data_IF_309391069711
#
_entry.id   IF_309391069711
#
_cell.length_a   1.000
_cell.length_b   1.000
_cell.length_c   1.000
_cell.angle_alpha   90.00
_cell.angle_beta   90.00
_cell.angle_gamma   90.00
#
_symmetry.space_group_name_H-M   'P 1'
#
loop_
_entity.id
_entity.type
_entity.pdbx_description
1 polymer ?
#
# COMPACT_ATOMS: atom_id res chain seq x y z
N UNK A 1 13.89 -56.14 26.91
CA UNK A 1 14.24 -55.02 26.60
C UNK A 1 14.83 -54.13 25.73
N UNK A 2 15.82 -54.98 25.52
CA UNK A 2 16.92 -53.79 24.51
C UNK A 2 15.89 -53.30 22.96
N UNK A 3 14.69 -54.45 22.83
CA UNK A 3 14.37 -54.46 21.48
C UNK A 3 13.46 -52.53 21.56
N UNK A 4 12.88 -52.40 22.70
CA UNK A 4 11.83 -51.10 23.30
C UNK A 4 12.96 -50.07 23.11
N UNK A 5 14.49 -50.23 23.48
CA UNK A 5 15.12 -49.16 23.73
C UNK A 5 15.14 -48.40 22.12
N UNK A 6 15.43 -49.19 21.12
CA UNK A 6 15.62 -49.10 19.83
C UNK A 6 14.48 -48.81 19.42
N UNK A 7 13.69 -48.90 19.67
CA UNK A 7 12.51 -48.31 19.16
C UNK A 7 12.02 -46.97 19.91
N UNK A 8 12.42 -46.84 20.91
CA UNK A 8 12.15 -45.20 21.68
C UNK A 8 13.44 -44.04 21.17
N UNK A 9 14.34 -44.64 21.02
CA UNK A 9 15.62 -44.21 19.77
C UNK A 9 15.27 -43.50 18.64
N UNK A 10 14.68 -43.65 17.98
CA UNK A 10 13.72 -44.13 16.72
C UNK A 10 12.78 -43.10 16.21
N UNK A 11 12.26 -42.78 17.51
CA UNK A 11 11.30 -41.91 17.32
C UNK A 11 11.37 -40.51 18.01
N UNK A 12 13.02 -40.38 18.09
CA UNK A 12 13.41 -38.62 18.49
C UNK A 12 14.81 -38.19 18.04
N UNK A 13 14.05 -38.53 16.71
CA UNK A 13 14.79 -37.92 14.98
C UNK A 13 14.05 -36.68 14.95
N UNK A 14 14.67 -35.17 15.04
CA UNK A 14 14.22 -34.34 14.79
C UNK A 14 13.94 -34.02 13.08
N UNK A 15 12.63 -33.56 13.21
CA UNK A 15 11.86 -32.98 11.72
C UNK A 15 12.76 -32.18 11.61
N UNK A 16 13.91 -32.55 10.45
CA UNK A 16 14.43 -31.06 10.35
C UNK A 16 13.38 -30.12 10.14
N UNK A 17 12.99 -29.39 9.74
CA UNK A 17 11.94 -28.13 9.20
C UNK A 17 12.80 -27.74 8.62
N UNK A 18 12.79 -27.92 7.35
CA UNK A 18 13.40 -27.41 5.83
C UNK A 18 12.64 -25.95 5.85
N UNK A 19 13.41 -25.04 6.65
CA UNK A 19 12.75 -24.00 6.54
C UNK A 19 12.88 -23.09 5.19
N UNK A 20 11.49 -22.82 4.38
CA UNK A 20 11.41 -22.61 2.86
C UNK A 20 12.32 -21.34 2.78
N UNK A 21 13.20 -20.97 2.20
CA UNK A 21 13.76 -19.84 1.80
C UNK A 21 12.84 -19.43 1.07
N UNK A 22 12.73 -18.06 1.79
CA UNK A 22 11.46 -17.14 1.00
C UNK A 22 12.04 -16.53 -0.03
N UNK A 23 11.63 -16.40 -0.91
CA UNK A 23 11.65 -15.21 -2.57
C UNK A 23 12.38 -13.72 -2.12
N UNK A 24 13.13 -13.56 -2.48
CA UNK A 24 13.84 -12.14 -2.04
C UNK A 24 13.46 -11.37 -3.55
N UNK A 25 12.86 -10.15 -2.89
CA UNK A 25 12.65 -9.08 -4.10
C UNK A 25 13.95 -8.31 -3.91
N UNK A 26 14.29 -7.63 -5.26
CA UNK A 26 15.12 -6.59 -5.41
C UNK A 26 14.66 -5.72 -6.28
N UNK A 27 14.05 -4.83 -5.82
CA UNK A 27 13.93 -3.67 -6.18
C UNK A 27 14.86 -2.69 -6.98
N UNK A 28 14.45 -1.72 -8.00
CA UNK A 28 15.62 -0.75 -8.40
C UNK A 28 14.75 -0.05 -9.35
N UNK A 29 15.21 1.54 -9.61
CA UNK A 29 14.53 2.41 -10.14
C UNK A 29 15.41 2.97 -11.36
N UNK A 30 14.65 3.68 -12.49
CA UNK A 30 15.67 4.21 -13.56
C UNK A 30 16.26 5.35 -13.44
N UNK A 31 15.88 6.20 -12.46
CA UNK A 31 16.55 7.65 -11.78
C UNK A 31 15.69 8.21 -9.77
N UNK A 32 17.44 7.94 -9.41
CA UNK A 32 17.58 7.93 -7.81
C UNK A 32 17.26 9.29 -6.93
N UNK A 33 17.33 10.07 -8.05
CA UNK A 33 17.37 12.00 -7.94
C UNK A 33 16.47 12.30 -9.42
N UNK A 34 15.56 13.37 -9.01
CA UNK A 34 15.00 13.91 -9.94
C UNK A 34 15.50 15.33 -9.58
N UNK A 35 15.88 16.03 -11.22
CA UNK A 35 16.70 17.79 -10.35
C UNK A 35 15.37 18.54 -11.32
N UNK A 36 14.75 19.34 -10.22
CA UNK A 36 13.57 20.30 -10.51
C UNK A 36 14.18 21.49 -10.81
N UNK A 37 14.25 21.90 -12.38
CA UNK A 37 14.43 23.59 -12.71
C UNK A 37 13.76 24.21 -13.28
N UNK A 38 14.17 25.18 -13.37
CA UNK A 38 12.71 26.32 -14.35
C UNK A 38 12.26 25.75 -15.26
N UNK A 39 11.10 25.54 -15.60
CA UNK A 39 10.08 24.86 -16.67
C UNK A 39 9.76 23.65 -16.38
N UNK A 40 10.05 22.58 -14.96
CA UNK A 40 10.22 21.47 -14.60
C UNK A 40 8.77 21.20 -15.20
N UNK A 41 7.95 20.45 -15.49
CA UNK A 41 6.52 19.75 -16.11
C UNK A 41 6.52 18.63 -15.52
N UNK A 42 7.60 17.45 -15.19
CA UNK A 42 7.39 16.41 -14.33
C UNK A 42 8.50 15.53 -14.86
N UNK A 43 8.77 14.08 -13.88
CA UNK A 43 9.78 13.28 -14.62
C UNK A 43 8.91 11.95 -14.40
N UNK A 44 9.37 11.27 -15.66
CA UNK A 44 9.15 9.74 -16.17
C UNK A 44 10.04 8.91 -14.87
N UNK A 45 9.57 7.98 -14.57
CA UNK A 45 10.28 6.55 -13.86
C UNK A 45 9.57 5.86 -13.54
N UNK A 46 10.63 4.87 -14.14
CA UNK A 46 10.55 3.39 -14.64
C UNK A 46 11.17 2.50 -13.39
N UNK A 47 10.16 1.83 -12.86
CA UNK A 47 10.46 1.15 -11.45
C UNK A 47 10.68 -0.46 -11.94
N UNK A 48 11.61 -0.87 -11.73
CA UNK A 48 11.44 -2.33 -12.22
C UNK A 48 12.44 -3.09 -11.04
N UNK A 49 12.60 -4.54 -11.02
CA UNK A 49 13.28 -5.58 -10.35
C UNK A 49 13.18 -6.98 -10.46
N UNK A 50 13.73 -7.64 -9.86
CA UNK A 50 14.13 -9.10 -9.92
C UNK A 50 13.62 -10.12 -8.38
N UNK A 51 13.10 -11.17 -8.95
CA UNK A 51 12.38 -12.16 -7.93
C UNK A 51 13.33 -13.06 -7.77
N UNK A 52 14.05 -13.40 -7.15
CA UNK A 52 15.35 -14.39 -6.41
C UNK A 52 14.84 -15.23 -5.85
N UNK A 53 14.45 -16.44 -6.39
CA UNK A 53 14.45 -17.64 -6.09
C UNK A 53 15.54 -18.27 -5.58
N UNK A 54 15.98 -18.80 -3.98
CA UNK A 54 16.86 -19.43 -3.44
C UNK A 54 17.28 -20.24 -3.59
N UNK A 55 16.52 -21.47 -4.51
CA UNK A 55 16.26 -22.89 -5.17
C UNK A 55 16.38 -22.58 -6.26
N UNK A 56 17.10 -21.50 -7.20
CA UNK A 56 16.72 -21.17 -8.80
C UNK A 56 15.28 -21.55 -8.82
N UNK A 57 14.14 -22.48 -8.57
CA UNK A 57 12.94 -22.56 -9.20
C UNK A 57 11.86 -21.32 -9.12
N UNK A 58 11.20 -21.21 -9.39
CA UNK A 58 10.49 -20.24 -9.31
C UNK A 58 9.00 -21.07 -9.02
N UNK A 59 8.13 -20.72 -8.31
CA UNK A 59 6.50 -21.53 -7.91
C UNK A 59 5.98 -21.97 -9.04
N UNK A 60 5.16 -22.78 -9.13
CA UNK A 60 4.49 -22.78 -10.17
C UNK A 60 2.99 -21.94 -9.94
N UNK A 61 2.78 -21.07 -10.88
CA UNK A 61 1.50 -20.08 -10.82
C UNK A 61 1.93 -18.61 -11.03
N UNK A 62 1.20 -18.02 -11.29
CA UNK A 62 1.23 -16.73 -11.86
C UNK A 62 1.60 -16.00 -10.58
N UNK A 63 2.67 -15.04 -10.69
CA UNK A 63 3.06 -14.41 -9.70
C UNK A 63 2.49 -12.73 -9.75
N UNK A 64 2.01 -11.94 -8.85
CA UNK A 64 1.43 -10.52 -8.78
C UNK A 64 2.38 -9.58 -8.05
N UNK A 65 2.35 -8.74 -8.86
CA UNK A 65 2.97 -7.37 -8.18
C UNK A 65 2.28 -6.43 -7.91
N UNK A 66 2.20 -5.75 -6.55
CA UNK A 66 1.98 -4.53 -6.59
C UNK A 66 3.35 -3.34 -6.11
N UNK A 67 2.91 -2.37 -6.66
CA UNK A 67 4.11 -1.04 -6.10
C UNK A 67 3.10 0.06 -5.67
N UNK A 68 3.75 0.08 -4.51
CA UNK A 68 2.92 1.94 -4.11
C UNK A 68 3.99 2.38 -4.01
N UNK A 69 3.99 3.94 -4.40
CA UNK A 69 4.55 4.99 -4.28
C UNK A 69 3.55 5.93 -3.46
N UNK A 70 4.77 6.48 -2.20
CA UNK A 70 4.53 6.97 -1.05
C UNK A 70 5.08 8.27 -1.05
N UNK A 71 4.07 9.75 -1.28
CA UNK A 71 5.53 11.00 -0.81
C UNK A 71 5.26 11.07 0.69
N UNK A 72 5.99 12.15 1.35
CA UNK A 72 6.18 12.17 2.40
C UNK A 72 4.54 12.64 3.23
N UNK A 73 4.54 12.58 4.51
CA UNK A 73 3.06 13.11 4.96
C UNK A 73 3.13 14.32 5.56
N UNK A 74 2.20 15.33 5.61
CA UNK A 74 2.05 16.18 6.58
C UNK A 74 1.11 16.45 6.94
N UNK A 75 0.73 17.52 7.88
CA UNK A 75 -0.92 17.64 8.67
C UNK A 75 -1.96 18.80 7.14
N UNK A 76 -2.34 18.55 7.17
CA UNK A 76 -4.14 19.01 6.53
C UNK A 76 -5.05 19.81 7.25
N UNK A 77 -5.80 20.99 7.30
CA UNK A 77 -6.93 21.25 7.43
C UNK A 77 -8.09 20.81 6.06
N UNK A 78 -8.60 19.52 6.24
CA UNK A 78 -10.00 19.72 4.62
C UNK A 78 -11.46 20.55 5.29
N UNK A 79 -11.72 21.22 4.72
CA UNK A 79 -12.67 22.70 4.89
C UNK A 79 -14.21 21.78 4.05
N UNK A 80 -15.35 21.84 4.30
CA UNK A 80 -16.25 21.54 3.45
C UNK A 80 -16.82 22.53 3.04
N UNK A 81 -16.92 23.13 1.71
CA UNK A 81 -18.12 24.12 1.49
C UNK A 81 -19.73 23.68 1.17
N UNK A 82 -20.32 24.28 2.10
CA UNK A 82 -22.03 23.92 1.56
C UNK A 82 -22.64 25.60 1.21
N UNK A 83 -23.87 25.35 -0.01
CA UNK A 83 -24.43 26.62 0.05
C UNK A 83 -25.39 26.88 0.81
N UNK A 84 -25.61 27.78 1.98
CA UNK A 84 -26.36 28.39 2.58
C UNK A 84 -26.71 29.70 2.52
N UNK A 85 -28.56 29.84 2.03
CA UNK A 85 -29.02 30.79 1.73
C UNK A 85 -28.35 31.94 0.23
N UNK A 86 -27.81 30.89 -0.67
CA UNK A 86 -27.56 30.84 -1.99
C UNK A 86 -25.56 30.96 -2.40
N UNK A 87 -25.46 30.94 -1.02
CA UNK A 87 -23.88 32.17 -0.52
C UNK A 87 -23.49 30.35 -0.42
N UNK A 88 -21.85 30.26 -0.94
CA UNK A 88 -21.15 29.19 -0.58
C UNK A 88 -20.33 29.77 0.96
N UNK A 89 -19.99 28.95 1.83
CA UNK A 89 -19.46 29.36 3.01
C UNK A 89 -18.80 27.79 3.38
N UNK A 90 -17.51 28.11 4.36
CA UNK A 90 -17.01 27.02 5.02
C UNK A 90 -18.00 26.09 6.05
N UNK A 91 -18.79 25.47 5.76
CA UNK A 91 -19.47 24.94 7.17
C UNK A 91 -19.06 24.40 7.70
N UNK A 92 -17.83 23.03 7.14
CA UNK A 92 -17.24 22.37 8.39
C UNK A 92 -16.07 22.51 8.04
N UNK A 93 -14.90 22.17 9.03
CA UNK A 93 -13.78 21.72 8.90
C UNK A 93 -12.98 20.08 9.65
N UNK A 94 -11.68 19.57 9.19
CA UNK A 94 -11.06 18.92 10.09
C UNK A 94 -10.41 18.67 9.99
N UNK A 95 -8.90 18.87 10.74
CA UNK A 95 -7.77 18.78 10.76
C UNK A 95 -6.77 16.75 10.67
N UNK A 96 -6.47 16.74 9.93
CA UNK A 96 -6.04 15.20 9.48
C UNK A 96 -4.26 15.76 10.44
N UNK A 97 -3.38 14.28 11.04
CA UNK A 97 -2.35 14.81 11.10
C UNK A 97 -1.24 14.31 10.17
N UNK A 98 -1.38 13.45 9.52
CA UNK A 98 -0.58 12.70 8.62
C UNK A 98 -1.52 11.90 7.38
N UNK A 99 -1.36 12.93 6.54
CA UNK A 99 -1.84 12.41 4.49
C UNK A 99 -0.49 12.44 4.01
N UNK A 100 -0.42 11.38 3.17
CA UNK A 100 0.68 11.44 1.80
C UNK A 100 0.49 12.28 1.17
N UNK A 101 1.73 13.34 1.06
CA UNK A 101 1.26 14.46 -0.51
C UNK A 101 0.72 13.70 -1.52
N UNK A 102 1.27 12.38 -1.88
CA UNK A 102 1.30 11.56 -2.90
C UNK A 102 0.72 10.13 -2.77
N UNK A 103 0.55 9.67 -2.97
CA UNK A 103 -0.06 7.69 -3.14
C UNK A 103 -1.04 7.55 -4.50
N UNK A 104 -0.12 6.25 -4.85
CA UNK A 104 -0.03 6.02 -6.37
C UNK A 104 0.14 4.34 -6.16
N UNK A 105 -0.80 3.46 -6.79
CA UNK A 105 -0.71 2.17 -6.59
C UNK A 105 -0.71 1.67 -7.78
N UNK A 106 0.10 0.64 -8.00
CA UNK A 106 -0.02 -0.23 -9.08
C UNK A 106 0.19 -1.22 -9.29
N UNK A 107 -1.09 -2.33 -9.86
CA UNK A 107 -1.11 -3.68 -9.66
C UNK A 107 -1.10 -4.34 -10.92
N UNK A 108 -0.21 -5.70 -11.30
CA UNK A 108 -0.71 -6.72 -12.16
C UNK A 108 -2.14 -6.72 -12.55
N UNK A 109 -2.87 -7.00 -11.71
CA UNK A 109 -4.50 -7.54 -11.15
C UNK A 109 -4.95 -6.71 -10.47
N UNK A 110 -6.26 -6.64 -10.33
CA UNK A 110 -7.05 -6.12 -8.81
C UNK A 110 -6.58 -6.66 -7.62
N UNK A 111 -6.39 -5.80 -6.57
CA UNK A 111 -5.77 -5.85 -5.30
C UNK A 111 -7.13 -6.99 -4.14
N UNK A 112 -8.12 -7.14 -4.94
CA UNK A 112 -9.13 -7.89 -4.41
C UNK A 112 -8.37 -9.55 -5.19
N UNK A 113 -8.09 -9.36 -6.04
CA UNK A 113 -7.17 -10.89 -6.63
C UNK A 113 -6.11 -11.27 -5.64
N UNK A 114 -5.17 -10.49 -5.45
CA UNK A 114 -3.95 -10.55 -4.94
C UNK A 114 -4.11 -10.90 -3.74
N UNK A 115 -4.20 -9.67 -2.65
CA UNK A 115 -4.09 -10.17 -1.32
C UNK A 115 -5.89 -9.90 -0.88
N UNK A 116 -5.60 -10.48 0.43
CA UNK A 116 -7.48 -10.42 1.22
C UNK A 116 -7.08 -9.22 1.66
N UNK A 117 -8.53 -8.68 2.33
CA UNK A 117 -8.67 -7.29 2.80
C UNK A 117 -7.92 -6.82 4.09
N UNK A 118 -7.32 -7.85 4.74
CA UNK A 118 -6.71 -7.66 6.03
C UNK A 118 -5.22 -7.06 6.03
N UNK A 119 -4.74 -8.32 4.86
CA UNK A 119 -3.02 -7.61 4.49
C UNK A 119 -3.04 -6.98 3.68
N UNK A 120 -4.10 -6.29 2.73
CA UNK A 120 -4.84 -4.97 2.08
C UNK A 120 -4.42 -4.08 3.12
N UNK A 121 -5.29 -3.92 4.13
CA UNK A 121 -5.04 -2.95 5.18
C UNK A 121 -4.06 -2.62 5.58
N UNK A 122 -3.22 -3.88 6.32
CA UNK A 122 -1.85 -3.81 6.99
C UNK A 122 -0.89 -2.78 6.05
N UNK A 123 -1.28 -3.20 4.81
CA UNK A 123 0.22 -2.36 4.26
C UNK A 123 -0.38 -1.00 3.05
N UNK A 124 -1.39 -0.98 3.47
CA UNK A 124 -2.36 0.51 2.94
C UNK A 124 -2.54 -0.40 1.71
N UNK A 125 -2.71 -1.07 0.67
CA UNK A 125 -2.63 -1.50 -0.23
C UNK A 125 -4.11 -1.05 -1.14
N UNK A 126 -4.03 0.43 -1.47
CA UNK A 126 -5.43 0.96 -2.00
C UNK A 126 -5.86 2.15 -1.25
N UNK A 127 -6.61 2.63 -2.14
CA UNK A 127 -7.34 4.09 -1.47
C UNK A 127 -8.31 3.94 -0.69
N UNK A 128 -8.71 2.92 -0.19
CA UNK A 128 -10.02 2.88 0.58
C UNK A 128 -9.40 2.05 1.62
N UNK A 129 -8.39 1.62 2.19
CA UNK A 129 -7.34 1.10 2.74
C UNK A 129 -6.69 1.84 3.43
N UNK A 130 -6.52 3.25 2.73
CA UNK A 130 -5.23 4.10 3.53
C UNK A 130 -5.84 4.93 4.86
N UNK A 131 -4.90 4.39 5.96
CA UNK A 131 -5.25 5.02 7.20
C UNK A 131 -4.93 6.49 7.90
N UNK A 132 -6.45 7.46 7.42
CA UNK A 132 -6.60 8.85 7.05
C UNK A 132 -7.60 8.57 8.30
N UNK A 133 -6.83 9.36 9.71
CA UNK A 133 -7.57 9.72 11.06
C UNK A 133 -7.89 10.86 11.28
N UNK A 134 -8.72 11.40 11.09
CA UNK A 134 -8.90 13.28 11.46
C UNK A 134 -8.87 13.17 12.71
N UNK A 135 -8.51 14.64 13.36
CA UNK A 135 -8.07 14.59 14.35
C UNK A 135 -9.06 15.74 15.63
N UNK A 136 -9.13 14.71 16.78
CA UNK A 136 -10.17 15.26 17.27
C UNK A 136 -10.91 14.24 17.65
N UNK A 137 -12.53 14.44 18.37
CA UNK A 137 -13.92 13.70 18.40
C UNK A 137 -14.44 14.07 17.31
N UNK A 138 -14.56 13.03 16.42
CA UNK A 138 -15.69 13.10 14.85
C UNK A 138 -16.60 11.61 15.49
N UNK A 139 -17.62 11.87 15.16
CA UNK A 139 -18.00 10.30 15.10
C UNK A 139 -17.70 9.81 13.74
N UNK A 140 -18.34 8.66 13.75
CA UNK A 140 -17.94 7.51 12.89
C UNK A 140 -18.14 7.83 11.40
N UNK A 141 -20.28 9.23 11.24
CA UNK A 141 -20.37 8.79 9.86
C UNK A 141 -19.58 10.24 9.57
N UNK A 142 -19.21 10.92 9.90
CA UNK A 142 -18.86 12.42 10.20
C UNK A 142 -17.18 12.08 9.63
N UNK A 143 -16.26 11.09 9.96
CA UNK A 143 -14.93 10.18 10.03
C UNK A 143 -15.00 9.83 7.95
N UNK A 144 -16.12 9.25 7.81
CA UNK A 144 -16.21 8.73 6.96
C UNK A 144 -16.59 9.91 5.59
N UNK A 145 -16.90 10.81 6.02
CA UNK A 145 -17.53 11.87 5.12
C UNK A 145 -16.27 12.42 4.59
N UNK A 146 -15.20 12.87 5.75
CA UNK A 146 -14.07 13.74 5.85
C UNK A 146 -12.80 12.69 4.90
N UNK A 147 -13.00 11.55 5.18
CA UNK A 147 -11.88 10.61 4.66
C UNK A 147 -12.85 10.51 3.21
N UNK A 148 -13.80 10.39 2.89
CA UNK A 148 -14.00 10.04 1.22
C UNK A 148 -13.84 11.61 0.70
N UNK A 149 -14.29 12.48 1.06
CA UNK A 149 -13.90 13.70 0.38
C UNK A 149 -12.53 14.22 0.60
N UNK A 150 -11.35 13.85 1.28
CA UNK A 150 -10.12 14.17 1.19
C UNK A 150 -9.25 12.98 -0.11
N UNK A 151 -9.97 11.80 0.04
CA UNK A 151 -9.65 10.83 -0.88
C UNK A 151 -9.71 11.24 -2.71
N UNK A 152 -11.10 11.55 -2.70
CA UNK A 152 -11.57 12.64 -3.93
C UNK A 152 -10.84 13.42 -4.40
N UNK A 153 -10.37 14.26 -3.48
CA UNK A 153 -9.97 15.78 -3.70
C UNK A 153 -9.06 15.39 -4.27
N UNK A 154 -7.90 14.70 -3.74
CA UNK A 154 -6.56 13.82 -4.08
C UNK A 154 -6.67 13.30 -5.29
N UNK A 155 -7.76 12.45 -5.67
CA UNK A 155 -7.73 11.69 -6.74
C UNK A 155 -8.14 12.55 -7.85
N UNK A 156 -8.83 13.71 -7.89
CA UNK A 156 -9.24 14.48 -9.04
C UNK A 156 -8.18 15.53 -9.44
N UNK A 157 -7.05 16.36 -8.01
CA UNK A 157 -5.88 16.55 -8.60
C UNK A 157 -4.74 15.95 -9.19
N UNK A 158 -5.01 14.68 -8.66
CA UNK A 158 -3.89 13.41 -9.58
C UNK A 158 -2.93 13.17 -8.59
N UNK A 159 -3.08 13.65 -7.22
CA UNK A 159 -2.06 12.76 -6.49
C UNK A 159 -2.15 11.87 -5.74
N UNK A 160 -3.60 11.36 -5.94
CA UNK A 160 -3.80 9.98 -5.16
C UNK A 160 -3.92 9.04 -6.64
N UNK A 161 -3.77 8.00 -6.79
CA UNK A 161 -3.95 7.09 -8.08
C UNK A 161 -3.86 5.46 -7.74
N UNK A 162 -4.71 4.55 -8.52
CA UNK A 162 -4.84 3.33 -8.62
C UNK A 162 -5.40 2.96 -9.67
N UNK A 163 -4.13 2.21 -10.31
CA UNK A 163 -4.07 1.37 -11.42
C UNK A 163 -4.19 0.16 -11.17
N UNK A 164 -4.82 -1.13 -11.61
CA UNK A 164 -4.71 -2.22 -12.03
C UNK A 164 -4.54 -2.69 -13.39
N UNK A 165 -3.77 -4.20 -13.62
CA UNK A 165 -3.06 -4.48 -15.25
C UNK A 165 -2.06 -3.19 -15.89
N UNK A 166 -1.86 -2.58 -15.17
CA UNK A 166 -0.20 -1.46 -15.29
C UNK A 166 1.33 -2.31 -14.89
N UNK A 167 1.11 -3.43 -14.11
CA UNK A 167 2.51 -3.97 -14.28
C UNK A 167 2.42 -5.27 -14.65
N UNK A 168 3.94 -5.64 -15.09
CA UNK A 168 4.23 -6.53 -15.98
C UNK A 168 5.13 -7.12 -15.93
#
# INVERSE_FOLDING_TARGET
MIRHLLAILMLLLPASAMAQAEPKLVPDVSQRQINIQSGFTGAEMLLFGAIIYPRGVAPEGQIDVAVVLRGPTRPITLREKQKIAGIWINADSTDFRSVPAYYAIASSRPLDKIVDSKTAAIYELGLDKLQLSPSGEVDAAEQRRFITGLVDLNQRNGLFRQEAGTVE
#
